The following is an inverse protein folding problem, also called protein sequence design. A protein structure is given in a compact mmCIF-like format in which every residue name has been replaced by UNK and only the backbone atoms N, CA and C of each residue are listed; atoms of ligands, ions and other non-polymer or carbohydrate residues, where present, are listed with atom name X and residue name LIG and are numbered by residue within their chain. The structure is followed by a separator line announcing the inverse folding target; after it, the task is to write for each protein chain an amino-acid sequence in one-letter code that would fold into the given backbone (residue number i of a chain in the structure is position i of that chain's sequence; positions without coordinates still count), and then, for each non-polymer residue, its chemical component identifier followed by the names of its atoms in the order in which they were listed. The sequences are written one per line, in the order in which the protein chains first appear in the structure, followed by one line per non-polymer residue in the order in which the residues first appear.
data_IF_066987518131
#
_entry.id   IF_066987518131
#
_cell.length_a   1.000
_cell.length_b   1.000
_cell.length_c   1.000
_cell.angle_alpha   90.00
_cell.angle_beta   90.00
_cell.angle_gamma   90.00
#
_symmetry.space_group_name_H-M   'P 1'
#
loop_
_entity.id
_entity.type
_entity.pdbx_description
1 polymer ?
#
# COMPACT_ATOMS: atom_id res chain seq x y z
N UNK A 1 -18.77 -20.50 -3.22
CA UNK A 1 -18.22 -20.28 -2.11
C UNK A 1 -19.88 -19.30 -1.46
N UNK A 2 -20.03 -20.18 -0.12
CA UNK A 2 -21.11 -19.26 0.38
C UNK A 2 -20.61 -18.22 1.47
N UNK A 3 -21.93 -17.19 1.84
CA UNK A 3 -21.45 -15.73 2.94
C UNK A 3 -20.68 -16.56 3.54
N UNK A 4 -20.60 -17.28 4.29
CA UNK A 4 -20.23 -17.80 5.52
C UNK A 4 -19.13 -18.43 5.37
N UNK A 5 -18.26 -18.64 4.46
CA UNK A 5 -17.20 -19.48 3.56
C UNK A 5 -15.90 -18.19 3.53
N UNK A 6 -16.90 -16.91 2.76
CA UNK A 6 -16.37 -15.71 2.06
C UNK A 6 -15.82 -15.26 3.53
N UNK A 7 -16.79 -14.45 4.34
CA UNK A 7 -16.51 -14.24 5.99
C UNK A 7 -15.36 -15.23 6.72
N UNK A 8 -15.30 -16.58 6.57
CA UNK A 8 -13.84 -17.69 7.52
C UNK A 8 -13.19 -16.81 6.77
N UNK A 9 -13.15 -16.66 5.30
CA UNK A 9 -11.70 -16.42 4.96
C UNK A 9 -10.52 -15.47 5.11
N UNK A 10 -11.97 -14.42 5.00
CA UNK A 10 -11.42 -13.01 5.56
C UNK A 10 -11.13 -12.80 6.82
N UNK A 11 -11.83 -13.10 7.44
CA UNK A 11 -11.77 -12.70 8.93
C UNK A 11 -11.05 -13.68 9.98
N UNK A 12 -10.05 -14.75 9.44
CA UNK A 12 -9.65 -15.57 9.87
C UNK A 12 -8.83 -15.74 9.41
N UNK A 13 -8.02 -14.59 8.55
CA UNK A 13 -6.77 -14.52 7.72
C UNK A 13 -5.74 -14.29 8.65
N UNK A 14 -4.19 -14.76 8.69
CA UNK A 14 -3.41 -14.13 9.82
C UNK A 14 -3.57 -13.02 9.28
N UNK A 15 -3.50 -12.01 9.06
CA UNK A 15 -3.20 -10.45 8.60
C UNK A 15 -4.41 -10.02 9.85
N UNK A 16 -5.89 -10.39 9.34
CA UNK A 16 -6.68 -9.82 10.38
C UNK A 16 -6.47 -10.48 11.82
N UNK A 17 -6.01 -11.81 12.47
CA UNK A 17 -6.62 -12.58 13.44
C UNK A 17 -4.47 -11.54 14.14
N UNK A 18 -3.69 -11.15 13.54
CA UNK A 18 -2.67 -10.60 14.21
C UNK A 18 -3.01 -9.21 14.25
N UNK A 19 -3.91 -8.71 13.56
CA UNK A 19 -4.41 -6.96 13.76
C UNK A 19 -5.25 -7.34 15.08
N UNK A 20 -6.22 -8.00 15.24
CA UNK A 20 -6.91 -8.28 16.42
C UNK A 20 -6.06 -9.02 17.68
N UNK A 21 -4.86 -9.39 17.53
CA UNK A 21 -4.14 -9.94 18.44
C UNK A 21 -3.19 -8.49 18.81
N UNK A 22 -3.40 -7.97 18.58
CA UNK A 22 -2.47 -6.06 18.70
C UNK A 22 -3.34 -5.41 19.29
N UNK A 23 -4.62 -5.74 19.13
CA UNK A 23 -5.91 -4.89 19.62
C UNK A 23 -5.95 -5.42 21.13
N UNK A 24 -5.89 -6.76 20.97
CA UNK A 24 -6.38 -7.01 22.48
C UNK A 24 -5.12 -7.23 23.41
N UNK A 25 -3.90 -7.58 22.83
CA UNK A 25 -2.45 -7.22 23.69
C UNK A 25 -2.73 -5.51 24.36
N UNK A 26 -2.60 -4.57 23.22
CA UNK A 26 -3.07 -2.92 23.84
C UNK A 26 -4.30 -2.87 24.42
N UNK A 27 -4.97 -3.40 24.79
CA UNK A 27 -6.30 -3.57 25.54
C UNK A 27 -6.16 -4.00 26.98
N UNK A 28 -4.83 -4.89 27.19
CA UNK A 28 -4.76 -6.06 28.41
C UNK A 28 -3.46 -5.37 28.29
N UNK A 29 -3.05 -3.86 28.45
CA UNK A 29 -1.94 -3.14 28.57
C UNK A 29 -0.51 -4.66 28.88
N UNK A 30 -0.87 -5.08 27.71
CA UNK A 30 0.49 -6.37 27.34
C UNK A 30 1.72 -5.57 27.32
N UNK A 31 2.87 -5.78 28.04
CA UNK A 31 4.35 -5.13 27.65
C UNK A 31 4.92 -5.43 26.68
N UNK A 32 3.94 -6.49 25.18
CA UNK A 32 4.49 -6.29 23.70
C UNK A 32 5.13 -5.48 23.01
N UNK A 33 6.51 -5.13 23.21
CA UNK A 33 7.42 -4.37 22.68
C UNK A 33 8.05 -5.15 21.67
N UNK A 34 8.25 -4.58 20.54
CA UNK A 34 9.34 -5.61 19.44
C UNK A 34 9.93 -4.53 19.62
N UNK A 35 11.50 -4.83 19.88
CA UNK A 35 12.91 -4.23 19.72
C UNK A 35 12.89 -3.07 18.32
N UNK A 36 12.99 -1.75 18.71
CA UNK A 36 13.35 -0.94 17.41
C UNK A 36 13.91 -1.43 16.28
N UNK A 37 15.65 -2.20 16.80
CA UNK A 37 16.15 -3.01 15.32
C UNK A 37 15.55 -3.73 15.03
N UNK A 38 14.89 -5.09 15.57
CA UNK A 38 13.70 -5.64 14.81
C UNK A 38 13.03 -5.57 14.20
N UNK A 39 12.30 -4.13 14.60
CA UNK A 39 11.33 -4.01 13.49
C UNK A 39 11.98 -3.28 12.13
N UNK A 40 13.47 -2.76 12.29
CA UNK A 40 14.00 -2.40 11.30
C UNK A 40 14.24 -3.14 10.29
N UNK A 41 14.47 -4.46 10.65
CA UNK A 41 15.33 -5.58 9.82
C UNK A 41 14.60 -6.25 9.74
N UNK A 42 13.40 -6.92 10.05
CA UNK A 42 11.94 -7.31 9.36
C UNK A 42 11.36 -6.23 8.42
N UNK A 43 11.17 -4.76 8.46
CA UNK A 43 10.89 -3.96 7.22
C UNK A 43 11.89 -4.18 6.23
N UNK A 44 12.76 -3.76 6.12
CA UNK A 44 13.97 -4.24 5.26
C UNK A 44 13.75 -5.71 4.07
N UNK A 45 14.05 -6.77 5.45
CA UNK A 45 13.77 -8.21 4.80
C UNK A 45 12.71 -7.89 4.12
N UNK A 46 11.74 -7.67 4.74
CA UNK A 46 10.33 -7.34 3.75
C UNK A 46 9.90 -6.81 2.37
N UNK A 47 11.11 -5.59 2.49
CA UNK A 47 10.77 -4.77 1.48
C UNK A 47 11.27 -5.65 0.54
N UNK A 48 12.87 -6.15 0.74
CA UNK A 48 13.90 -6.27 -0.01
C UNK A 48 13.14 -7.77 -0.61
N UNK A 49 12.50 -8.67 -0.07
CA UNK A 49 11.62 -9.67 -0.15
C UNK A 49 10.50 -9.19 -1.17
N UNK A 50 9.52 -8.68 -1.23
CA UNK A 50 8.79 -8.20 -1.91
C UNK A 50 9.20 -7.97 -3.25
N UNK A 51 10.13 -6.95 -3.47
CA UNK A 51 11.32 -6.44 -4.82
C UNK A 51 11.33 -7.85 -5.20
N UNK A 52 12.48 -8.26 -4.74
CA UNK A 52 12.90 -9.17 -5.34
C UNK A 52 12.09 -10.59 -5.68
N UNK A 53 10.74 -10.59 -5.59
CA UNK A 53 10.10 -11.75 -5.50
C UNK A 53 9.19 -11.17 -6.59
N UNK A 54 8.60 -9.73 -6.53
CA UNK A 54 8.16 -9.42 -7.95
C UNK A 54 9.22 -9.27 -8.88
N UNK A 55 10.46 -8.72 -9.17
CA UNK A 55 11.17 -8.57 -10.37
C UNK A 55 11.30 -9.68 -10.73
N UNK A 56 11.65 -10.97 -9.91
CA UNK A 56 11.61 -11.98 -10.41
C UNK A 56 10.49 -12.84 -11.28
N UNK A 57 9.46 -13.06 -10.55
CA UNK A 57 8.05 -13.23 -11.62
C UNK A 57 8.07 -12.11 -12.79
N UNK A 58 8.36 -10.47 -12.63
CA UNK A 58 8.21 -9.69 -13.79
C UNK A 58 9.27 -10.06 -14.77
N UNK A 59 10.36 -10.19 -14.43
CA UNK A 59 11.50 -11.32 -15.87
C UNK A 59 10.84 -12.48 -16.03
N UNK A 60 10.05 -12.99 -15.95
CA UNK A 60 9.71 -14.06 -16.84
C UNK A 60 8.38 -13.75 -17.68
N UNK A 61 7.42 -12.80 -17.12
CA UNK A 61 6.42 -12.23 -17.76
C UNK A 61 6.92 -11.08 -19.00
N UNK A 62 5.68 -11.20 -20.39
CA UNK A 62 5.89 -10.60 -21.04
C UNK A 62 5.69 -9.27 -20.82
N UNK A 63 6.75 -7.96 -21.25
CA UNK A 63 6.40 -6.96 -21.12
C UNK A 63 5.11 -5.90 -21.30
N UNK A 64 4.61 -6.49 -22.69
CA UNK A 64 3.56 -6.22 -23.15
C UNK A 64 2.56 -6.10 -22.46
N UNK A 65 2.24 -7.15 -21.35
CA UNK A 65 1.29 -7.86 -20.52
C UNK A 65 1.26 -6.65 -19.24
N UNK A 66 1.99 -5.99 -19.10
CA UNK A 66 3.20 -5.75 -17.58
C UNK A 66 2.70 -4.14 -18.44
N UNK A 67 3.01 -3.63 -19.15
CA UNK A 67 3.23 -1.91 -19.61
C UNK A 67 2.17 -1.20 -19.21
N UNK A 68 0.57 -1.56 -20.02
CA UNK A 68 -0.36 -1.00 -19.51
C UNK A 68 -1.28 -0.94 -17.77
N UNK A 69 -1.24 -2.00 -17.19
CA UNK A 69 -1.37 -2.15 -15.93
C UNK A 69 -0.28 -1.46 -15.14
N UNK A 70 0.54 -1.31 -15.34
CA UNK A 70 1.55 -0.93 -14.40
C UNK A 70 1.68 1.04 -14.94
N UNK A 71 1.25 1.42 -16.05
CA UNK A 71 0.65 3.24 -16.24
C UNK A 71 -0.49 3.13 -15.94
N UNK A 72 -1.44 2.13 -16.14
CA UNK A 72 -2.44 2.43 -15.15
C UNK A 72 -2.36 2.87 -13.70
N UNK A 73 -1.69 1.99 -12.88
CA UNK A 73 -1.75 1.88 -11.89
C UNK A 73 -0.96 3.03 -10.89
N UNK A 74 0.06 3.45 -12.19
CA UNK A 74 0.73 4.27 -11.79
C UNK A 74 -0.31 6.09 -11.95
N UNK A 75 -0.75 6.01 -12.75
CA UNK A 75 -2.04 6.95 -13.16
C UNK A 75 -2.91 7.51 -12.15
N UNK A 76 -3.62 5.98 -11.66
CA UNK A 76 -4.57 6.27 -10.50
C UNK A 76 -3.69 7.00 -9.59
N UNK A 77 -2.43 6.56 -8.89
CA UNK A 77 -1.97 7.19 -7.55
C UNK A 77 -1.06 8.41 -8.07
N UNK A 78 -0.94 8.72 -9.10
CA UNK A 78 -1.17 10.18 -9.28
C UNK A 78 -2.56 10.91 -9.14
N UNK A 79 -3.51 10.54 -9.74
CA UNK A 79 -4.72 11.67 -10.13
C UNK A 79 -5.47 11.27 -8.64
N UNK A 80 -5.34 9.70 -7.95
CA UNK A 80 -5.77 10.40 -6.32
C UNK A 80 -5.31 11.48 -5.04
N UNK A 81 -4.08 11.62 -5.13
CA UNK A 81 -3.91 12.66 -4.25
C UNK A 81 -3.84 14.12 -5.28
N UNK A 82 -3.92 14.17 -6.10
CA UNK A 82 -3.93 15.32 -7.17
C UNK A 82 -5.85 16.42 -7.11
N UNK A 83 -6.62 15.44 -6.94
CA UNK A 83 -7.63 15.72 -6.71
C UNK A 83 -8.31 15.53 -5.12
N UNK A 84 -7.75 15.02 -4.86
CA UNK A 84 -8.26 14.74 -3.14
C UNK A 84 -7.49 16.50 -2.35
N UNK A 85 -6.26 16.44 -2.94
CA UNK A 85 -5.31 17.90 -2.64
C UNK A 85 -6.51 18.98 -2.25
N UNK A 86 -7.14 19.53 -3.83
CA UNK A 86 -8.17 20.69 -3.63
C UNK A 86 -9.47 20.32 -3.11
N UNK A 87 -9.74 19.33 -2.61
CA UNK A 87 -11.13 18.76 -2.21
C UNK A 87 -11.00 19.13 -0.74
N UNK A 88 -9.69 18.66 -0.08
CA UNK A 88 -9.12 18.58 1.31
C UNK A 88 -9.50 19.90 1.62
N UNK A 89 -8.27 20.74 0.57
CA UNK A 89 -8.38 22.38 0.83
C UNK A 89 -9.73 23.05 0.65
N UNK A 90 -10.80 22.94 -0.12
CA UNK A 90 -11.64 23.50 0.09
C UNK A 90 -12.95 23.23 0.69
N UNK A 91 -13.34 22.21 0.54
CA UNK A 91 -14.44 21.46 1.27
C UNK A 91 -13.69 21.21 2.98
N UNK A 92 -12.65 20.29 3.30
CA UNK A 92 -11.98 20.41 4.59
C UNK A 92 -11.62 21.47 4.98
N UNK A 93 -11.11 22.65 4.66
CA UNK A 93 -10.94 23.55 5.14
C UNK A 93 -9.07 23.61 4.97
N UNK A 94 -8.28 22.18 5.35
CA UNK A 94 -7.18 22.22 5.33
C UNK A 94 -6.34 23.58 4.60
N UNK A 95 -5.24 23.80 5.13
CA UNK A 95 -3.47 24.53 4.65
C UNK A 95 -3.12 23.62 3.53
N UNK A 96 -3.08 24.21 2.31
CA UNK A 96 -2.21 23.96 1.19
C UNK A 96 -1.56 22.32 1.53
N UNK A 97 -0.28 22.46 2.48
CA UNK A 97 0.63 21.74 2.88
C UNK A 97 -0.28 20.66 4.23
N UNK A 98 -1.01 20.68 4.81
CA UNK A 98 -2.12 19.58 5.20
C UNK A 98 -2.80 19.02 4.50
N UNK A 99 -3.50 19.46 3.65
CA UNK A 99 -4.43 19.11 2.38
C UNK A 99 -3.34 18.23 1.66
N UNK A 100 -2.17 18.66 1.17
CA UNK A 100 -1.84 17.81 0.49
C UNK A 100 -0.85 16.60 0.89
N UNK A 101 -0.77 16.77 2.61
CA UNK A 101 0.01 15.47 3.31
C UNK A 101 -0.97 14.23 3.25
N UNK A 102 -2.06 14.88 3.50
CA UNK A 102 -3.54 13.65 3.97
C UNK A 102 -3.65 12.75 2.41
N UNK A 103 -3.88 13.86 1.30
CA UNK A 103 -3.89 12.90 0.33
C UNK A 103 -2.88 12.58 -0.44
N UNK A 104 -1.59 12.84 -0.23
CA UNK A 104 -0.37 11.55 -0.34
C UNK A 104 -0.76 10.30 0.50
N UNK A 105 -0.77 10.48 1.72
CA UNK A 105 -0.52 9.38 2.91
C UNK A 105 -2.09 8.16 2.65
N UNK A 106 -3.25 9.02 2.20
CA UNK A 106 -4.02 8.54 1.90
C UNK A 106 -4.71 7.71 0.19
N UNK A 107 -3.52 8.17 -0.25
CA UNK A 107 -3.11 7.83 -1.73
C UNK A 107 -2.19 6.91 -1.70
N UNK A 108 -1.39 6.81 -1.41
CA UNK A 108 -0.55 5.31 -0.85
C UNK A 108 -1.19 3.62 -0.84
N UNK A 109 -0.56 3.21 -1.31
CA UNK A 109 -1.31 1.38 -0.98
C UNK A 109 -0.43 1.16 0.33
N UNK A 110 -0.77 0.02 0.68
CA UNK A 110 -0.70 -0.91 2.18
C UNK A 110 -0.35 -2.37 1.23
N UNK A 111 0.94 -3.15 1.96
CA UNK A 111 1.26 -4.62 1.54
C UNK A 111 0.74 -5.11 2.33
N UNK A 112 -0.10 -4.96 3.23
CA UNK A 112 -1.19 -5.77 4.13
C UNK A 112 -2.71 -6.39 3.08
N UNK A 113 -3.02 -4.87 3.18
CA UNK A 113 -4.07 -5.48 1.95
C UNK A 113 -3.82 -6.00 0.62
N UNK A 114 -2.48 -5.60 0.23
CA UNK A 114 -1.99 -6.18 -1.04
C UNK A 114 -1.77 -7.91 -1.08
N UNK A 115 -1.44 -8.47 -0.12
CA UNK A 115 -1.41 -9.43 1.21
C UNK A 115 -2.27 -10.93 1.18
N UNK A 116 -3.44 -9.63 1.75
CA UNK A 116 -4.97 -10.31 1.91
C UNK A 116 -5.46 -10.31 0.51
N UNK A 117 -5.64 -9.49 -0.30
CA UNK A 117 -6.24 -10.25 -1.93
C UNK A 117 -5.38 -11.16 -2.40
N UNK A 118 -3.92 -11.46 -2.50
CA UNK A 118 -3.43 -12.41 -3.01
C UNK A 118 -4.10 -13.47 -2.26
N UNK A 119 -3.84 -13.49 -0.89
CA UNK A 119 -4.36 -14.51 -0.18
C UNK A 119 -5.81 -15.08 -0.57
N UNK A 120 -6.97 -14.22 -0.47
CA UNK A 120 -8.06 -13.84 -0.58
C UNK A 120 -8.47 -14.65 -2.39
N UNK A 121 -7.80 -14.43 -3.23
CA UNK A 121 -7.72 -14.93 -4.43
C UNK A 121 -7.38 -15.75 -4.74
N UNK A 122 -6.42 -16.71 -4.11
CA UNK A 122 -5.83 -17.57 -4.20
C UNK A 122 -6.54 -18.66 -3.63
N UNK A 123 -7.35 -18.78 -1.98
CA UNK A 123 -7.74 -19.35 -1.82
C UNK A 123 -9.18 -20.14 -2.68
N UNK A 124 -9.54 -18.87 -3.77
CA UNK A 124 -11.01 -18.94 -4.70
C UNK A 124 -10.34 -19.62 -6.31
N UNK A 125 -8.94 -19.70 -5.86
CA UNK A 125 -9.06 -20.71 -7.33
C UNK A 125 -8.47 -19.70 -8.38
N UNK A 126 -8.74 -18.53 -8.22
CA UNK A 126 -8.80 -17.34 -9.25
C UNK A 126 -7.49 -17.25 -9.64
N UNK A 127 -7.02 -17.52 -11.22
CA UNK A 127 -5.67 -16.85 -11.20
C UNK A 127 -5.18 -15.57 -11.80
N UNK A 128 -3.77 -15.25 -10.67
CA UNK A 128 -3.77 -13.69 -11.43
C UNK A 128 -2.35 -13.78 -11.82
N UNK A 129 -1.80 -12.69 -11.93
CA UNK A 129 -0.61 -12.15 -12.82
C UNK A 129 0.51 -12.66 -11.96
N UNK A 130 1.32 -13.02 -11.78
CA UNK A 130 2.60 -13.72 -10.70
C UNK A 130 3.81 -12.12 -10.65
N UNK A 131 3.18 -11.08 -11.58
CA UNK A 131 3.73 -9.71 -11.43
C UNK A 131 3.20 -8.71 -10.19
N UNK A 132 1.90 -9.17 -9.71
CA UNK A 132 1.32 -8.12 -8.62
C UNK A 132 1.80 -7.89 -7.64
N UNK A 133 2.83 -8.62 -7.08
CA UNK A 133 3.75 -7.59 -5.87
C UNK A 133 4.69 -6.67 -6.71
N UNK A 134 4.80 -6.57 -7.59
CA UNK A 134 5.35 -5.31 -8.69
C UNK A 134 4.99 -4.61 -8.68
N UNK A 135 3.90 -4.53 -8.77
CA UNK A 135 2.36 -3.06 -8.97
C UNK A 135 2.75 -2.62 -7.66
N UNK A 136 2.93 -3.30 -6.51
CA UNK A 136 2.62 -2.31 -5.06
C UNK A 136 4.24 -1.81 -5.56
N UNK A 137 4.80 -1.93 -5.70
CA UNK A 137 6.42 -1.30 -5.85
C UNK A 137 6.22 0.35 -6.98
N UNK A 138 5.58 -0.10 -8.08
CA UNK A 138 5.09 0.47 -9.21
C UNK A 138 4.09 1.92 -8.09
N UNK A 139 3.29 1.21 -7.39
CA UNK A 139 2.37 2.39 -6.76
C UNK A 139 3.00 3.14 -5.57
N UNK A 140 3.89 2.37 -4.39
CA UNK A 140 4.72 3.38 -3.86
C UNK A 140 5.66 4.42 -4.92
N UNK A 141 6.22 4.11 -5.90
CA UNK A 141 7.16 4.94 -6.26
C UNK A 141 6.59 6.48 -7.02
N UNK A 142 4.87 6.24 -7.73
CA UNK A 142 4.39 7.24 -7.01
C UNK A 142 4.56 8.51 -6.34
N UNK A 143 4.04 7.93 -4.76
CA UNK A 143 3.92 8.32 -3.97
C UNK A 143 4.89 9.58 -3.08
N UNK A 144 6.19 8.56 -3.40
CA UNK A 144 7.43 9.56 -3.89
C UNK A 144 7.86 10.36 -4.54
N UNK A 145 7.20 10.51 -5.86
CA UNK A 145 7.58 11.43 -6.91
C UNK A 145 5.99 12.59 -6.66
N UNK A 146 5.24 12.37 -6.13
CA UNK A 146 4.05 13.45 -6.08
C UNK A 146 4.43 13.99 -4.93
N UNK A 147 4.97 13.88 -3.88
CA UNK A 147 5.67 13.61 -2.59
C UNK A 147 6.48 15.17 -2.88
N UNK A 148 7.87 14.09 -3.17
CA UNK A 148 8.76 15.71 -3.81
C UNK A 148 8.37 16.65 -4.66
N UNK A 149 7.56 16.29 -5.38
CA UNK A 149 6.43 17.52 -6.17
C UNK A 149 6.19 18.70 -5.82
N UNK A 150 5.41 18.09 -4.79
CA UNK A 150 4.62 19.07 -3.72
C UNK A 150 5.31 19.46 -2.80
N UNK A 151 6.45 19.26 -2.53
CA UNK A 151 7.38 19.80 -1.26
C UNK A 151 8.47 20.75 -2.37
N UNK A 152 8.75 20.38 -3.48
CA UNK A 152 9.63 21.45 -4.14
C UNK A 152 8.66 22.64 -5.02
N UNK A 153 7.70 22.48 -5.01
CA UNK A 153 6.98 23.70 -4.96
C UNK A 153 6.21 24.42 -4.07
N UNK A 154 6.25 24.15 -2.95
CA UNK A 154 6.34 24.79 -1.29
C UNK A 154 7.64 25.26 -1.18
N UNK A 155 8.75 24.69 -1.20
CA UNK A 155 10.16 25.49 -1.42
C UNK A 155 10.38 26.35 -2.51
N UNK A 156 9.34 26.36 -3.85
CA UNK A 156 9.55 27.30 -4.67
C UNK A 156 8.97 28.35 -4.49
N UNK A 157 7.75 28.50 -3.55
CA UNK A 157 7.06 29.67 -2.92
C UNK A 157 7.28 30.37 -2.30
N UNK A 158 8.59 30.13 -1.21
CA UNK A 158 9.16 30.79 -0.22
C UNK A 158 9.98 31.62 -0.69
N UNK A 159 9.99 32.73 -1.65
CA UNK A 159 10.73 33.88 -2.28
C UNK A 159 9.90 34.99 -2.73
#
# INVERSE_FOLDING_TARGET
MSLMEILRVNLLSPMVLAFVLGITAALLKSDLKIPEQVYSIISLYLLFSIGLKGGFDLAKSPLTGFLLPALAAMAIGIVIPVWSTPILRRIGGFSGTDAASIAIHYGAVSATTLSACIAFISELGVPFEGYMPTMYVVMELRAVLVGLLIARRMEGGST
#
